data_IF_106467206367
#
_entry.id   IF_106467206367
#
_cell.length_a   1.000
_cell.length_b   1.000
_cell.length_c   1.000
_cell.angle_alpha   90.00
_cell.angle_beta   90.00
_cell.angle_gamma   90.00
#
_symmetry.space_group_name_H-M   'P 1'
#
loop_
_entity.id
_entity.type
_entity.pdbx_description
1 polymer ?
#
# COMPACT_ATOMS: atom_id res chain seq x y z
N UNK A 1 -16.87 -14.14 -30.58
CA UNK A 1 -17.01 -12.84 -29.92
C UNK A 1 -15.15 -12.63 -29.81
N UNK A 2 -15.17 -11.65 -29.94
CA UNK A 2 -13.71 -11.03 -29.75
C UNK A 2 -13.74 -10.16 -28.17
N UNK A 3 -12.64 -10.62 -27.38
CA UNK A 3 -12.56 -10.57 -25.99
C UNK A 3 -12.52 -8.94 -26.02
N UNK A 4 -12.89 -8.31 -24.55
CA UNK A 4 -13.14 -7.13 -24.29
C UNK A 4 -11.69 -7.04 -23.79
N UNK A 5 -11.33 -5.74 -24.19
CA UNK A 5 -9.45 -5.15 -24.03
C UNK A 5 -10.11 -3.81 -22.47
N UNK A 6 -8.81 -4.62 -21.24
CA UNK A 6 -8.83 -3.65 -20.49
C UNK A 6 -7.62 -2.46 -20.67
N UNK A 7 -6.51 -2.52 -21.59
CA UNK A 7 -5.41 -1.82 -21.86
C UNK A 7 -5.14 -2.56 -23.47
N UNK A 8 -4.45 -1.36 -23.95
CA UNK A 8 -3.94 -1.40 -25.64
C UNK A 8 -2.67 -2.08 -25.49
N UNK A 9 -2.18 -2.85 -26.26
CA UNK A 9 -0.85 -3.33 -26.70
C UNK A 9 0.06 -2.04 -26.41
N UNK A 10 1.17 -2.29 -25.71
CA UNK A 10 2.41 -1.54 -25.29
C UNK A 10 3.84 -2.19 -24.99
N UNK A 11 4.84 -1.33 -25.34
CA UNK A 11 6.10 -1.60 -25.37
C UNK A 11 6.08 -2.99 -25.72
N UNK A 12 6.03 -3.16 -26.62
CA UNK A 12 6.00 -4.69 -27.26
C UNK A 12 4.97 -6.18 -26.35
N UNK A 13 4.53 -6.02 -25.64
CA UNK A 13 3.38 -6.72 -24.70
C UNK A 13 2.03 -6.30 -25.59
N UNK A 14 1.06 -7.59 -25.60
CA UNK A 14 -0.09 -7.65 -26.12
C UNK A 14 -0.62 -7.05 -25.52
N UNK A 15 -2.56 -6.49 -25.77
CA UNK A 15 -3.34 -6.14 -25.30
C UNK A 15 -3.82 -7.01 -24.37
N UNK A 16 -4.27 -6.41 -22.79
CA UNK A 16 -4.59 -7.34 -21.87
C UNK A 16 -5.95 -7.64 -21.73
N UNK A 17 -6.59 -8.50 -22.20
CA UNK A 17 -8.19 -8.39 -21.55
C UNK A 17 -8.69 -8.14 -20.44
N UNK A 18 -9.87 -7.57 -20.58
CA UNK A 18 -10.82 -7.00 -19.44
C UNK A 18 -11.06 -7.95 -18.70
N UNK A 19 -11.60 -9.37 -18.74
CA UNK A 19 -11.39 -10.57 -17.78
C UNK A 19 -9.95 -10.69 -17.01
N UNK A 20 -9.16 -10.82 -17.37
CA UNK A 20 -7.95 -11.13 -16.46
C UNK A 20 -7.27 -9.93 -16.10
N UNK A 21 -7.92 -8.10 -16.09
CA UNK A 21 -7.72 -7.24 -15.56
C UNK A 21 -7.92 -7.17 -14.17
N UNK A 22 -9.47 -7.73 -14.29
CA UNK A 22 -10.92 -7.28 -13.74
C UNK A 22 -9.99 -8.40 -12.17
N UNK A 23 -9.80 -10.08 -12.82
CA UNK A 23 -9.60 -10.57 -11.64
C UNK A 23 -8.22 -10.67 -11.20
N UNK A 24 -7.53 -10.29 -11.72
CA UNK A 24 -6.23 -9.87 -10.93
C UNK A 24 -5.92 -8.62 -10.08
N UNK A 25 -6.85 -7.83 -10.39
CA UNK A 25 -6.87 -7.05 -9.56
C UNK A 25 -7.91 -7.00 -8.40
N UNK A 26 -9.33 -7.72 -8.65
CA UNK A 26 -9.64 -8.16 -7.59
C UNK A 26 -9.33 -9.56 -6.71
N UNK A 27 -8.28 -10.13 -7.11
CA UNK A 27 -7.57 -10.93 -6.03
C UNK A 27 -5.91 -10.46 -5.35
N UNK A 28 -5.61 -9.45 -6.26
CA UNK A 28 -4.80 -8.46 -5.04
C UNK A 28 -5.43 -7.30 -4.57
N UNK A 29 -6.31 -6.80 -4.50
CA UNK A 29 -6.76 -5.96 -3.74
C UNK A 29 -7.79 -6.31 -2.45
N UNK A 30 -8.14 -7.31 -2.91
CA UNK A 30 -9.07 -8.40 -1.70
C UNK A 30 -7.64 -9.27 -0.69
N UNK A 31 -6.78 -9.62 -1.38
CA UNK A 31 -5.65 -9.77 -0.73
C UNK A 31 -5.26 -9.16 0.24
N UNK A 32 -4.94 -7.79 -0.30
CA UNK A 32 -4.22 -6.53 0.93
C UNK A 32 -5.42 -6.18 1.71
N UNK A 33 -6.81 -5.78 1.50
CA UNK A 33 -7.64 -5.94 2.44
C UNK A 33 -7.65 -6.69 3.96
N UNK A 34 -7.75 -8.06 3.34
CA UNK A 34 -7.82 -9.38 4.21
C UNK A 34 -6.35 -9.07 5.28
N UNK A 35 -4.80 -9.12 4.67
CA UNK A 35 -3.58 -8.80 5.48
C UNK A 35 -3.80 -7.17 6.27
N UNK A 36 -4.64 -6.03 5.58
CA UNK A 36 -4.60 -5.75 6.69
C UNK A 36 -5.75 -5.75 7.90
N UNK A 37 -6.70 -6.28 7.70
CA UNK A 37 -7.64 -6.58 8.85
C UNK A 37 -7.48 -7.75 9.38
N UNK A 38 -6.27 -8.50 9.09
CA UNK A 38 -5.66 -9.79 9.94
C UNK A 38 -4.92 -8.53 11.54
N UNK A 39 -4.83 -6.96 11.64
CA UNK A 39 -4.26 -6.28 12.72
C UNK A 39 -5.40 -5.34 12.68
N UNK A 40 -6.51 -5.37 12.45
CA UNK A 40 -7.75 -4.63 12.87
C UNK A 40 -8.09 -4.85 14.12
N UNK A 41 -8.17 -4.24 15.04
CA UNK A 41 -9.34 -4.44 16.05
C UNK A 41 -10.96 -4.96 16.15
N UNK A 42 -11.08 -4.98 14.88
CA UNK A 42 -12.50 -5.76 14.68
C UNK A 42 -12.30 -5.64 13.06
N UNK A 43 -11.84 -7.86 13.36
CA UNK A 43 -11.78 -8.28 11.72
C UNK A 43 -12.94 -8.76 11.35
N UNK A 44 -14.13 -8.17 10.85
CA UNK A 44 -15.10 -8.51 10.70
C UNK A 44 -15.41 -8.52 9.22
N UNK A 45 -14.66 -8.24 8.60
CA UNK A 45 -13.93 -8.69 6.51
C UNK A 45 -14.84 -7.43 6.27
N UNK A 46 -15.00 -6.50 7.11
CA UNK A 46 -16.11 -4.91 6.11
C UNK A 46 -14.56 -4.73 4.77
N UNK A 47 -13.51 -4.67 5.22
CA UNK A 47 -12.71 -3.60 4.36
C UNK A 47 -12.62 -4.27 3.23
N UNK A 48 -12.64 -6.07 3.31
CA UNK A 48 -12.20 -7.08 2.63
C UNK A 48 -13.79 -7.33 0.97
N UNK A 49 -14.91 -6.83 1.61
CA UNK A 49 -16.30 -6.89 1.14
C UNK A 49 -16.42 -5.66 0.54
N UNK A 50 -16.05 -4.34 0.93
CA UNK A 50 -15.59 -2.66 0.45
C UNK A 50 -14.97 -2.93 -1.19
N UNK A 51 -13.79 -3.55 -0.99
CA UNK A 51 -12.98 -3.56 -1.48
C UNK A 51 -12.90 -4.49 -2.54
N UNK A 52 -13.68 -5.63 -2.59
CA UNK A 52 -14.11 -6.60 -3.24
C UNK A 52 -15.22 -6.20 -4.31
N UNK A 53 -16.00 -5.48 -3.83
CA UNK A 53 -16.91 -5.11 -4.28
C UNK A 53 -16.33 -3.64 -5.90
N UNK A 54 -16.20 -2.96 -5.02
CA UNK A 54 -14.81 -1.74 -6.33
C UNK A 54 -14.29 -2.80 -7.09
N UNK A 55 -13.14 -3.66 -6.32
CA UNK A 55 -12.13 -4.12 -7.59
C UNK A 55 -12.98 -4.73 -8.84
N UNK A 56 -14.11 -5.57 -8.52
CA UNK A 56 -14.73 -5.71 -9.42
C UNK A 56 -15.41 -4.99 -11.00
N UNK A 57 -15.87 -4.21 -10.18
CA UNK A 57 -16.20 -2.98 -11.38
C UNK A 57 -15.85 -1.62 -11.24
N UNK A 58 -14.53 -1.41 -10.87
CA UNK A 58 -14.01 -0.32 -11.02
C UNK A 58 -13.70 0.44 -12.37
N UNK A 59 -13.75 -0.63 -13.18
CA UNK A 59 -13.01 -0.91 -14.79
C UNK A 59 -14.29 -1.18 -15.61
N UNK A 60 -15.71 -1.15 -15.03
CA UNK A 60 -17.08 -1.49 -15.98
C UNK A 60 -17.17 -0.28 -16.78
N UNK A 61 -16.67 0.86 -17.18
CA UNK A 61 -17.00 1.31 -17.93
C UNK A 61 -16.08 1.45 -19.69
N UNK A 62 -14.81 0.89 -19.45
CA UNK A 62 -13.95 0.49 -20.61
C UNK A 62 -14.77 -0.49 -21.58
N UNK A 63 -16.02 -1.32 -21.20
CA UNK A 63 -16.80 -2.32 -21.88
C UNK A 63 -17.46 -1.08 -22.88
N UNK A 64 -17.57 0.21 -22.44
CA UNK A 64 -18.46 1.10 -23.41
C UNK A 64 -17.62 0.59 -24.97
N UNK A 65 -18.65 1.09 -25.95
CA UNK A 65 -18.21 0.36 -27.31
C UNK A 65 -17.02 1.42 -27.80
N UNK A 66 -17.15 2.71 -27.81
CA UNK A 66 -16.14 3.99 -28.20
C UNK A 66 -15.27 3.53 -27.38
N UNK A 67 -14.90 3.27 -25.86
CA UNK A 67 -13.46 2.96 -25.46
C UNK A 67 -13.19 1.60 -25.59
N UNK A 68 -13.95 0.60 -26.23
CA UNK A 68 -13.36 -0.58 -26.82
C UNK A 68 -12.61 -0.32 -28.20
N UNK A 69 -13.17 0.54 -29.34
CA UNK A 69 -13.12 0.61 -30.24
C UNK A 69 -11.18 1.18 -30.03
N UNK A 70 -11.11 2.15 -29.42
CA UNK A 70 -9.54 2.99 -28.79
C UNK A 70 -8.78 1.76 -28.33
N UNK A 71 -9.45 1.15 -27.15
CA UNK A 71 -8.16 -0.02 -26.78
C UNK A 71 -7.79 -1.12 -27.96
N UNK A 72 -8.90 -1.08 -28.90
CA UNK A 72 -8.25 -2.12 -30.06
C UNK A 72 -7.36 -1.77 -31.27
N UNK A 73 -6.94 -0.15 -30.97
CA UNK A 73 -6.44 0.92 -31.62
C UNK A 73 -7.26 1.31 -33.10
N UNK A 74 -8.63 1.16 -33.35
CA UNK A 74 -9.44 1.21 -34.30
C UNK A 74 -9.89 2.99 -34.40
N UNK A 75 -9.51 3.38 -35.06
CA UNK A 75 -9.48 4.99 -35.57
C UNK A 75 -8.20 6.16 -34.71
N UNK A 76 -8.36 7.14 -34.53
CA UNK A 76 -7.59 8.22 -33.88
C UNK A 76 -6.98 7.48 -32.66
N UNK A 77 -5.33 7.22 -32.26
CA UNK A 77 -4.75 7.23 -31.42
C UNK A 77 -5.69 8.62 -30.20
N UNK A 78 -5.91 8.48 -29.48
CA UNK A 78 -6.35 8.93 -28.00
C UNK A 78 -5.58 9.11 -26.66
N UNK A 79 -5.49 10.36 -26.10
CA UNK A 79 -4.62 9.96 -24.85
C UNK A 79 -5.50 9.65 -23.76
N UNK A 80 -6.81 9.61 -23.68
CA UNK A 80 -7.53 9.35 -22.77
C UNK A 80 -9.06 8.37 -23.42
N UNK A 81 -9.74 7.61 -22.90
CA UNK A 81 -10.63 7.12 -23.35
C UNK A 81 -11.85 7.83 -23.64
N UNK A 82 -12.37 7.87 -24.46
CA UNK A 82 -13.48 8.94 -25.00
C UNK A 82 -14.68 8.70 -23.72
N UNK A 83 -15.39 8.23 -23.46
CA UNK A 83 -16.07 7.84 -22.29
C UNK A 83 -15.79 7.44 -20.71
N UNK A 84 -15.77 8.22 -19.48
CA UNK A 84 -15.06 8.05 -18.67
C UNK A 84 -16.08 6.44 -18.19
N UNK A 85 -14.48 5.56 -17.84
CA UNK A 85 -15.01 4.59 -17.48
C UNK A 85 -15.01 4.28 -16.12
N UNK A 86 -15.19 4.77 -15.41
CA UNK A 86 -14.91 4.82 -13.38
C UNK A 86 -16.81 4.71 -13.60
N UNK A 87 -17.24 5.38 -14.38
CA UNK A 87 -18.73 6.16 -13.64
C UNK A 87 -19.45 5.17 -13.94
N UNK A 88 -19.54 4.22 -14.98
CA UNK A 88 -20.40 2.92 -15.04
C UNK A 88 -20.38 2.06 -13.58
N UNK A 89 -19.38 1.88 -13.16
CA UNK A 89 -19.02 1.36 -11.73
C UNK A 89 -19.50 2.05 -11.00
N UNK A 90 -19.53 3.04 -10.63
CA UNK A 90 -20.21 3.94 -9.73
C UNK A 90 -21.74 3.94 -9.51
N UNK A 91 -22.24 3.80 -10.95
CA UNK A 91 -23.68 3.74 -11.44
C UNK A 91 -24.24 2.77 -10.55
N UNK A 92 -23.41 1.60 -11.05
CA UNK A 92 -23.92 0.36 -10.75
C UNK A 92 -24.02 -0.16 -8.82
N UNK A 93 -22.84 0.65 -8.70
CA UNK A 93 -22.83 0.17 -6.91
C UNK A 93 -23.62 0.99 -6.20
N UNK A 94 -24.00 2.04 -7.03
CA UNK A 94 -24.94 3.40 -5.90
C UNK A 94 -26.64 2.73 -6.07
N UNK A 95 -27.14 1.86 -7.23
CA UNK A 95 -28.38 1.44 -7.18
C UNK A 95 -28.91 1.31 -6.07
N UNK A 96 -30.46 1.27 -5.58
CA UNK A 96 -30.92 0.96 -4.22
C UNK A 96 -30.69 -0.71 -4.33
N UNK A 97 -31.23 -1.64 -5.42
CA UNK A 97 -30.60 -2.44 -5.04
C UNK A 97 -29.26 -3.14 -4.58
N UNK A 98 -28.50 -2.77 -4.61
CA UNK A 98 -27.03 -2.94 -4.58
C UNK A 98 -26.63 -2.10 -3.49
N UNK A 99 -26.72 -1.12 -3.40
CA UNK A 99 -26.66 0.22 -1.98
C UNK A 99 -25.27 0.19 -1.39
N UNK A 100 -24.14 -0.06 -2.38
CA UNK A 100 -22.30 -0.26 -2.19
C UNK A 100 -22.04 1.03 -2.07
N UNK A 101 -22.01 1.79 -1.22
CA UNK A 101 -21.56 3.84 -1.18
C UNK A 101 -20.10 3.64 -0.87
N UNK A 102 -19.76 2.75 0.20
CA UNK A 102 -18.29 2.92 0.12
C UNK A 102 -17.31 2.11 -1.02
N UNK A 103 -17.90 1.06 -1.57
CA UNK A 103 -17.64 0.65 -2.83
C UNK A 103 -17.06 1.26 -3.97
N UNK A 104 -18.92 1.97 -4.32
CA UNK A 104 -18.59 2.90 -4.76
C UNK A 104 -18.05 4.44 -4.76
N UNK A 105 -17.75 5.12 -3.44
CA UNK A 105 -16.73 6.16 -3.03
C UNK A 105 -15.26 5.41 -3.88
N UNK A 106 -15.22 4.11 -3.60
CA UNK A 106 -13.65 3.60 -3.79
C UNK A 106 -13.36 3.81 -5.33
N UNK A 107 -14.75 2.82 -5.92
CA UNK A 107 -14.29 2.85 -7.43
C UNK A 107 -14.10 4.86 -7.97
N UNK A 108 -14.88 5.78 -7.49
CA UNK A 108 -15.00 7.23 -7.68
C UNK A 108 -13.68 7.96 -7.98
N UNK A 109 -12.91 7.66 -6.42
CA UNK A 109 -11.71 7.75 -5.78
C UNK A 109 -10.42 7.27 -6.82
N UNK A 110 -10.79 6.01 -7.47
CA UNK A 110 -9.37 5.53 -7.73
C UNK A 110 -8.27 5.96 -8.70
N UNK A 111 -8.68 6.74 -9.28
CA UNK A 111 -7.94 8.08 -10.22
C UNK A 111 -7.82 9.07 -9.83
N UNK A 112 -9.43 9.63 -9.28
CA UNK A 112 -8.75 10.86 -8.82
C UNK A 112 -8.47 11.42 -7.43
N UNK A 113 -8.69 10.47 -6.70
CA UNK A 113 -8.64 10.62 -5.02
C UNK A 113 -9.88 11.03 -4.22
N UNK A 114 -9.76 10.62 -3.07
CA UNK A 114 -10.98 10.89 -2.08
C UNK A 114 -11.43 12.61 -2.67
N UNK A 115 -12.95 12.57 -2.58
CA UNK A 115 -13.33 13.68 -2.64
C UNK A 115 -13.73 14.70 -1.40
N UNK A 116 -13.81 15.80 -1.39
CA UNK A 116 -14.57 16.51 -0.19
C UNK A 116 -15.93 15.98 -0.20
N UNK A 117 -16.33 15.36 1.26
CA UNK A 117 -17.47 14.44 1.42
C UNK A 117 -18.98 15.68 1.22
N UNK A 118 -18.34 16.75 1.55
CA UNK A 118 -19.09 17.68 2.16
C UNK A 118 -19.93 18.71 1.01
N UNK A 119 -18.62 18.75 -0.02
CA UNK A 119 -19.09 19.12 -1.64
C UNK A 119 -19.87 18.07 -2.44
N UNK A 120 -19.22 16.21 -2.19
CA UNK A 120 -20.10 15.66 -2.96
C UNK A 120 -21.94 15.18 -2.26
N UNK A 121 -21.79 15.67 -1.04
CA UNK A 121 -23.45 15.28 -0.54
C UNK A 121 -23.96 16.60 -1.03
N UNK A 122 -23.19 18.04 -1.21
CA UNK A 122 -24.00 19.16 -1.88
C UNK A 122 -24.85 18.81 -3.20
N UNK A 123 -24.15 17.95 -4.08
CA UNK A 123 -24.69 17.34 -5.76
C UNK A 123 -25.78 16.47 -5.30
N UNK A 124 -26.54 16.01 -4.05
CA UNK A 124 -28.02 15.26 -4.34
C UNK A 124 -27.77 13.53 -4.87
N UNK A 125 -28.70 13.30 -6.02
CA UNK A 125 -28.61 12.49 -6.39
C UNK A 125 -27.60 12.27 -7.32
N UNK A 126 -26.86 13.56 -7.68
CA UNK A 126 -25.31 12.91 -8.88
C UNK A 126 -24.23 12.91 -8.19
N UNK A 127 -23.90 12.90 -6.53
CA UNK A 127 -22.72 12.54 -5.75
C UNK A 127 -22.48 11.15 -6.25
N UNK A 128 -20.95 11.41 -6.30
CA UNK A 128 -20.03 10.56 -6.69
C UNK A 128 -20.01 9.97 -8.18
N UNK A 129 -20.95 10.87 -9.10
CA UNK A 129 -20.97 10.37 -10.70
C UNK A 129 -20.21 11.28 -11.29
N UNK A 130 -20.49 11.10 -12.97
CA UNK A 130 -19.81 11.96 -13.93
C UNK A 130 -20.17 13.68 -13.42
N UNK A 131 -19.29 14.65 -13.62
CA UNK A 131 -19.71 16.12 -14.08
C UNK A 131 -20.71 16.42 -14.71
N UNK A 132 -20.54 15.92 -16.13
CA UNK A 132 -21.08 16.44 -17.09
C UNK A 132 -22.44 15.35 -17.43
N UNK A 133 -23.60 16.13 -17.52
CA UNK A 133 -25.01 15.67 -17.78
C UNK A 133 -25.20 14.32 -18.98
N UNK A 134 -24.37 14.62 -19.99
CA UNK A 134 -24.54 14.27 -21.04
C UNK A 134 -23.79 12.65 -20.66
N UNK A 135 -22.30 12.52 -19.87
CA UNK A 135 -21.75 11.85 -19.67
C UNK A 135 -22.29 10.39 -19.25
N UNK A 136 -23.50 11.38 -17.88
CA UNK A 136 -24.07 10.29 -17.22
C UNK A 136 -24.95 9.71 -17.76
N UNK A 137 -26.20 11.00 -18.65
CA UNK A 137 -27.05 10.25 -19.64
C UNK A 137 -26.86 9.10 -20.23
N UNK A 138 -25.48 8.72 -20.53
CA UNK A 138 -24.72 7.54 -21.51
C UNK A 138 -24.45 7.00 -20.85
N UNK A 139 -24.26 6.75 -19.66
CA UNK A 139 -23.78 5.51 -18.92
C UNK A 139 -25.17 5.03 -18.37
N UNK A 140 -26.00 5.54 -18.09
CA UNK A 140 -27.60 5.09 -17.64
C UNK A 140 -27.79 4.67 -18.47
N UNK A 141 -27.92 5.19 -19.47
CA UNK A 141 -28.48 4.23 -21.15
C UNK A 141 -27.56 2.88 -21.46
N UNK A 142 -26.62 2.97 -21.32
CA UNK A 142 -25.35 1.94 -21.65
C UNK A 142 -25.90 0.77 -20.48
N UNK A 143 -24.99 1.02 -19.36
CA UNK A 143 -25.12 0.13 -17.88
C UNK A 143 -25.49 -1.22 -18.13
N UNK A 144 -27.16 -1.39 -18.58
CA UNK A 144 -27.34 -2.61 -18.67
C UNK A 144 -26.95 -3.63 -19.59
N UNK A 145 -26.25 -3.11 -20.41
CA UNK A 145 -25.51 -4.10 -21.65
C UNK A 145 -24.13 -4.23 -21.07
N UNK A 146 -23.11 -2.95 -20.73
CA UNK A 146 -22.04 -3.03 -19.70
C UNK A 146 -22.67 -4.48 -19.12
N UNK A 147 -23.48 -4.39 -18.08
CA UNK A 147 -23.29 -5.62 -17.14
C UNK A 147 -23.28 -6.97 -17.94
N UNK A 148 -24.60 -6.94 -18.66
CA UNK A 148 -24.93 -7.77 -20.10
C UNK A 148 -22.91 -9.14 -20.34
N UNK A 149 -22.10 -8.00 -20.74
CA UNK A 149 -21.03 -8.13 -21.33
C UNK A 149 -20.22 -8.57 -20.20
N UNK A 150 -19.87 -8.14 -18.81
CA UNK A 150 -19.26 -8.14 -17.66
C UNK A 150 -19.16 -9.40 -16.84
N UNK A 151 -20.71 -9.31 -17.10
CA UNK A 151 -21.32 -11.09 -16.49
C UNK A 151 -21.01 -12.48 -16.99
N UNK A 152 -20.84 -12.16 -18.47
CA UNK A 152 -20.28 -12.95 -19.39
C UNK A 152 -19.02 -13.04 -19.17
N UNK A 153 -17.66 -12.24 -19.22
CA UNK A 153 -16.55 -12.23 -19.09
C UNK A 153 -16.11 -12.39 -17.97
N UNK A 154 -16.21 -11.87 -16.48
CA UNK A 154 -16.13 -12.04 -15.35
C UNK A 154 -16.88 -12.94 -14.14
N UNK A 155 -16.14 -14.02 -13.63
CA UNK A 155 -16.92 -15.02 -12.90
C UNK A 155 -15.71 -14.63 -11.52
N UNK A 156 -16.84 -13.80 -10.63
CA UNK A 156 -15.90 -14.02 -9.16
C UNK A 156 -16.51 -14.34 -8.32
N UNK A 157 -16.29 -15.08 -7.16
CA UNK A 157 -16.89 -14.93 -5.76
C UNK A 157 -16.95 -13.78 -4.56
N UNK A 158 -18.14 -13.21 -5.28
CA UNK A 158 -18.38 -12.03 -4.43
C UNK A 158 -18.41 -12.42 -2.50
N UNK A 159 -18.09 -11.83 -1.63
CA UNK A 159 -18.61 -12.25 -0.01
C UNK A 159 -20.21 -11.39 -0.36
N UNK A 160 -20.92 -12.20 0.72
CA UNK A 160 -22.28 -11.68 0.56
C UNK A 160 -22.76 -10.88 1.13
N UNK A 161 -23.43 -9.72 0.64
CA UNK A 161 -23.60 -8.37 0.71
C UNK A 161 -22.14 -7.44 0.53
N UNK A 162 -22.71 -5.84 0.52
CA UNK A 162 -21.52 -5.31 0.35
C UNK A 162 -21.19 -4.54 2.00
N UNK A 163 -20.10 -4.61 1.82
CA UNK A 163 -19.34 -4.12 3.16
C UNK A 163 -20.05 -2.89 3.61
N UNK A 164 -19.50 -2.81 5.06
CA UNK A 164 -19.93 -1.63 5.94
C UNK A 164 -18.88 -0.79 6.48
N UNK A 165 -18.48 0.56 6.74
CA UNK A 165 -17.50 1.38 7.35
C UNK A 165 -17.53 0.91 8.52
N UNK A 166 -15.91 0.24 9.17
CA UNK A 166 -15.81 -0.15 10.62
C UNK A 166 -14.69 1.62 10.68
N UNK A 167 -14.97 1.73 12.20
CA UNK A 167 -14.15 2.69 12.74
C UNK A 167 -14.22 4.30 12.00
N UNK A 168 -13.00 4.67 12.27
CA UNK A 168 -12.89 6.08 11.43
C UNK A 168 -12.95 5.46 9.77
N UNK A 169 -13.96 6.56 9.39
CA UNK A 169 -14.47 7.01 8.09
C UNK A 169 -13.10 6.81 6.94
N UNK A 170 -12.36 8.10 7.46
CA UNK A 170 -11.36 8.88 6.69
C UNK A 170 -9.64 8.00 6.79
N UNK A 171 -10.04 6.79 7.35
CA UNK A 171 -8.63 5.91 7.44
C UNK A 171 -9.58 4.77 6.75
N UNK A 172 -10.28 3.98 7.38
CA UNK A 172 -11.10 2.94 6.20
C UNK A 172 -10.85 3.56 4.96
N UNK A 173 -11.61 4.55 4.78
CA UNK A 173 -11.59 4.83 2.64
C UNK A 173 -9.76 4.76 1.96
N UNK A 174 -9.26 5.56 2.63
CA UNK A 174 -7.86 5.80 2.89
C UNK A 174 -7.36 4.27 2.32
N UNK A 175 -7.46 3.15 3.26
CA UNK A 175 -7.01 1.83 3.39
C UNK A 175 -7.95 1.51 1.93
N UNK A 176 -8.74 1.37 2.09
CA UNK A 176 -9.79 0.57 0.76
C UNK A 176 -9.39 1.39 -0.49
N UNK A 177 -9.02 2.51 -0.48
CA UNK A 177 -8.76 3.00 -1.99
C UNK A 177 -7.37 2.96 -2.27
N UNK A 178 -6.23 2.44 -0.99
CA UNK A 178 -4.42 1.90 -1.31
C UNK A 178 -4.52 0.82 -1.61
N UNK A 179 -5.41 -0.37 -1.41
CA UNK A 179 -5.40 -1.67 -1.84
C UNK A 179 -6.02 -1.54 -3.31
N UNK A 180 -7.12 -1.02 -3.73
CA UNK A 180 -7.45 -1.06 -5.14
C UNK A 180 -6.21 0.31 -5.89
N UNK A 181 -5.93 1.04 -5.60
CA UNK A 181 -5.01 1.96 -6.21
C UNK A 181 -3.34 0.99 -6.28
N UNK A 182 -3.06 0.32 -5.54
CA UNK A 182 -2.05 -0.32 -5.91
C UNK A 182 -2.23 -1.35 -6.68
N UNK A 183 -3.24 -2.38 -6.76
CA UNK A 183 -3.84 -3.43 -7.31
C UNK A 183 -3.97 -3.39 -9.07
N UNK A 184 -4.47 -1.70 -8.81
CA UNK A 184 -4.95 -1.59 -10.34
C UNK A 184 -3.69 -1.78 -11.12
N UNK A 185 -2.61 -0.38 -10.52
CA UNK A 185 -1.07 -0.03 -11.04
C UNK A 185 -0.69 -1.14 -11.34
N UNK A 186 -0.39 -2.14 -10.11
CA UNK A 186 0.54 -2.88 -10.41
C UNK A 186 0.33 -4.12 -11.11
N UNK A 187 -1.15 -4.34 -11.27
CA UNK A 187 -1.45 -5.04 -13.02
C UNK A 187 -0.69 -4.52 -13.94
N UNK A 188 -1.52 -3.25 -14.36
CA UNK A 188 -1.30 -2.32 -15.28
C UNK A 188 0.54 -2.23 -15.77
N UNK A 189 1.01 -2.23 -14.55
CA UNK A 189 2.82 -1.90 -14.88
C UNK A 189 3.23 -3.58 -14.69
N UNK A 190 2.80 -4.67 -15.05
CA UNK A 190 2.92 -6.12 -15.27
C UNK A 190 2.50 -6.60 -16.52
N UNK A 191 0.99 -5.98 -16.83
CA UNK A 191 0.77 -6.19 -18.52
C UNK A 191 1.58 -5.48 -19.36
N UNK A 192 2.32 -4.64 -18.68
CA UNK A 192 2.95 -3.67 -19.87
C UNK A 192 5.02 -3.96 -19.32
N UNK A 193 5.05 -5.27 -19.05
CA UNK A 193 6.24 -5.72 -18.53
C UNK A 193 7.12 -5.02 -17.65
N UNK A 194 6.85 -3.93 -16.60
CA UNK A 194 7.14 -3.18 -15.89
C UNK A 194 6.68 -3.84 -14.23
N UNK A 195 6.41 -4.69 -14.23
CA UNK A 195 5.70 -5.61 -12.73
C UNK A 195 7.01 -5.82 -12.02
N UNK A 196 6.69 -6.01 -10.91
CA UNK A 196 7.36 -7.41 -9.89
C UNK A 196 6.61 -8.35 -9.95
N UNK A 197 7.46 -9.61 -9.81
CA UNK A 197 6.38 -10.82 -9.28
C UNK A 197 6.17 -11.07 -7.85
N UNK A 198 4.65 -10.86 -7.46
CA UNK A 198 4.91 -11.05 -6.09
C UNK A 198 5.44 -12.62 -5.36
N UNK A 199 6.14 -13.17 -5.68
CA UNK A 199 6.56 -14.40 -5.32
C UNK A 199 7.97 -14.42 -4.44
N UNK A 200 8.87 -13.32 -4.80
CA UNK A 200 9.77 -13.12 -3.66
C UNK A 200 9.98 -11.89 -2.71
N UNK A 201 8.69 -11.72 -2.37
CA UNK A 201 9.49 -10.29 -1.43
C UNK A 201 9.93 -10.75 0.12
N UNK A 202 10.88 -10.20 0.31
CA UNK A 202 11.49 -10.02 1.95
C UNK A 202 10.79 -10.36 2.98
N UNK A 203 10.43 -11.23 4.31
CA UNK A 203 9.65 -11.00 5.17
C UNK A 203 10.81 -10.99 6.79
N UNK A 204 10.32 -10.06 7.37
CA UNK A 204 10.49 -9.46 8.77
C UNK A 204 11.62 -10.56 9.12
N UNK A 205 11.16 -11.70 9.20
CA UNK A 205 12.06 -12.41 10.50
C UNK A 205 12.40 -12.06 11.50
N UNK A 206 11.48 -11.53 12.80
CA UNK A 206 12.12 -10.29 13.19
C UNK A 206 12.96 -11.01 14.77
N UNK A 207 12.71 -12.17 14.61
CA UNK A 207 13.49 -13.05 16.06
C UNK A 207 15.14 -13.70 15.49
N UNK A 208 14.93 -13.93 13.89
CA UNK A 208 16.37 -13.66 13.23
C UNK A 208 17.05 -12.80 13.49
N UNK A 209 16.36 -11.71 12.66
CA UNK A 209 17.22 -10.39 12.75
C UNK A 209 17.41 -9.60 14.29
N UNK A 210 17.14 -10.07 14.94
CA UNK A 210 16.64 -9.51 16.44
C UNK A 210 17.96 -9.76 16.86
N UNK A 211 18.12 -11.91 16.75
CA UNK A 211 19.37 -12.53 17.09
C UNK A 211 20.65 -12.00 16.29
N UNK A 212 20.83 -11.24 15.37
CA UNK A 212 21.87 -11.06 14.26
C UNK A 212 22.21 -9.83 14.79
N UNK A 213 21.02 -9.03 15.25
CA UNK A 213 21.61 -7.32 15.77
C UNK A 213 22.33 -7.84 17.37
N UNK A 214 21.77 -8.89 18.03
CA UNK A 214 22.19 -9.19 19.05
C UNK A 214 24.10 -9.85 19.32
N UNK A 215 24.03 -10.23 18.26
CA UNK A 215 26.10 -10.48 17.46
C UNK A 215 26.37 -9.25 17.28
N UNK A 216 25.78 -8.48 16.32
CA UNK A 216 26.61 -7.05 16.04
C UNK A 216 26.75 -6.60 17.40
N UNK A 217 25.79 -6.27 17.88
CA UNK A 217 26.01 -5.21 19.28
C UNK A 217 27.25 -5.65 20.07
N UNK A 218 27.61 -7.45 20.48
CA UNK A 218 28.66 -7.73 21.05
C UNK A 218 29.75 -7.27 20.46
N UNK A 219 30.08 -7.97 19.15
CA UNK A 219 31.05 -7.27 18.99
C UNK A 219 31.73 -6.13 18.41
N UNK A 220 30.64 -5.33 18.62
CA UNK A 220 30.80 -3.77 18.96
C UNK A 220 31.38 -3.63 20.47
N UNK A 221 31.11 -4.58 21.11
CA UNK A 221 31.55 -4.35 22.83
C UNK A 221 32.56 -5.01 23.27
N UNK A 222 33.80 -5.68 21.97
CA UNK A 222 34.70 -6.48 22.15
C UNK A 222 36.02 -5.53 22.61
N UNK A 223 36.48 -5.39 23.78
CA UNK A 223 37.66 -4.36 24.31
C UNK A 223 38.60 -4.61 22.90
N UNK A 224 38.88 -3.30 22.04
CA UNK A 224 39.98 -3.06 21.58
C UNK A 224 40.74 -1.93 22.77
N UNK A 225 41.99 -3.03 23.78
CA UNK A 225 42.73 -2.54 24.83
C UNK A 225 42.09 -1.65 25.71
N UNK A 226 42.12 -2.08 27.27
CA UNK A 226 42.15 -1.57 28.16
C UNK A 226 41.66 -0.06 28.26
N UNK A 227 40.58 0.31 28.35
CA UNK A 227 40.14 1.73 28.65
C UNK A 227 38.46 1.61 29.44
N UNK A 228 38.10 1.29 30.44
CA UNK A 228 36.45 1.46 31.50
C UNK A 228 36.18 2.51 30.17
N UNK A 229 35.49 2.25 29.37
CA UNK A 229 34.60 3.07 28.45
C UNK A 229 33.00 3.60 29.05
N UNK A 230 32.92 4.57 29.79
CA UNK A 230 31.80 4.81 30.17
C UNK A 230 30.90 5.33 29.40
N UNK A 231 31.21 5.46 28.10
CA UNK A 231 29.96 5.59 27.07
C UNK A 231 29.67 4.31 26.58
N UNK A 232 30.69 3.32 26.57
CA UNK A 232 30.40 1.92 25.94
C UNK A 232 29.82 0.81 27.00
N UNK A 233 29.47 1.09 28.31
CA UNK A 233 28.62 0.51 29.39
C UNK A 233 26.96 1.25 29.32
N UNK A 234 27.15 2.54 29.49
CA UNK A 234 25.89 3.27 28.78
C UNK A 234 25.04 2.41 27.54
N UNK A 235 25.87 2.99 26.68
CA UNK A 235 25.58 2.13 24.96
C UNK A 235 25.06 0.74 25.10
N UNK A 236 25.67 -0.03 25.79
CA UNK A 236 25.39 -1.68 26.39
C UNK A 236 24.06 -1.56 27.66
N UNK A 237 23.79 -1.17 28.20
CA UNK A 237 22.73 -0.80 29.13
C UNK A 237 21.49 -0.17 28.24
N UNK A 238 22.01 0.66 27.75
CA UNK A 238 20.63 0.93 26.50
C UNK A 238 20.15 0.04 25.74
N UNK A 239 21.04 -0.61 25.02
CA UNK A 239 20.60 -1.38 24.36
C UNK A 239 19.86 -2.76 25.16
N UNK A 240 20.40 -3.17 25.93
CA UNK A 240 19.80 -4.29 26.68
C UNK A 240 18.20 -4.08 27.30
N UNK A 241 18.28 -3.24 28.06
CA UNK A 241 17.15 -2.03 28.32
C UNK A 241 16.22 -2.18 27.46
N UNK A 242 16.16 -1.77 26.68
CA UNK A 242 15.12 -1.39 25.50
C UNK A 242 14.80 -2.57 24.55
N UNK A 243 16.14 -3.76 24.81
CA UNK A 243 15.51 -4.92 23.98
C UNK A 243 14.18 -6.26 24.58
N UNK A 244 14.74 -5.54 25.88
CA UNK A 244 13.73 -6.84 26.72
C UNK A 244 12.61 -6.00 27.41
N UNK A 245 12.46 -4.55 26.91
CA UNK A 245 11.29 -3.97 27.62
C UNK A 245 10.24 -4.60 27.31
N UNK A 246 9.07 -4.49 28.05
CA UNK A 246 7.62 -5.06 27.90
C UNK A 246 6.52 -4.42 28.15
N UNK A 247 6.50 -3.15 27.77
CA UNK A 247 5.46 -2.09 27.58
C UNK A 247 4.08 -3.02 27.58
N UNK A 248 3.45 -2.12 28.29
CA UNK A 248 1.75 -2.45 28.42
C UNK A 248 1.12 -1.54 27.25
N UNK A 249 1.66 -0.64 27.44
CA UNK A 249 1.66 0.96 25.99
C UNK A 249 1.74 0.22 24.53
N UNK A 250 0.53 0.42 23.96
CA UNK A 250 1.11 0.37 22.37
C UNK A 250 1.76 1.49 21.83
N UNK A 251 2.14 2.76 22.76
CA UNK A 251 2.89 3.91 22.72
C UNK A 251 3.69 3.87 23.31
N UNK A 252 4.52 4.10 23.11
CA UNK A 252 6.42 4.55 24.35
C UNK A 252 7.06 5.28 23.94
N UNK A 253 7.44 5.78 24.98
CA UNK A 253 8.73 6.75 24.63
C UNK A 253 10.10 6.19 24.72
N UNK A 254 11.27 7.11 24.30
CA UNK A 254 12.70 6.60 24.39
C UNK A 254 12.99 7.64 24.99
N UNK A 255 13.47 8.38 25.65
CA UNK A 255 14.58 9.58 26.36
C UNK A 255 16.18 8.70 27.04
N UNK A 256 16.79 9.39 25.59
CA UNK A 256 18.19 9.51 25.92
C UNK A 256 19.29 9.96 25.05
N UNK A 257 20.56 10.52 25.93
CA UNK A 257 21.48 11.45 25.30
C UNK A 257 21.90 11.31 24.10
N UNK A 258 21.93 12.36 23.04
CA UNK A 258 23.25 12.12 22.15
C UNK A 258 24.36 10.80 22.44
N UNK A 259 24.07 10.19 21.25
CA UNK A 259 25.27 9.09 21.09
C UNK A 259 25.27 7.90 22.22
N UNK A 260 24.25 7.41 22.69
CA UNK A 260 24.17 6.12 23.83
C UNK A 260 23.66 5.18 22.85
N UNK A 261 23.98 5.09 21.67
CA UNK A 261 23.51 3.86 20.61
C UNK A 261 21.82 3.52 20.66
N UNK A 262 20.74 4.85 20.42
CA UNK A 262 19.86 5.21 19.76
C UNK A 262 19.18 3.80 19.17
N UNK A 263 19.82 3.98 18.30
CA UNK A 263 19.46 3.43 16.91
C UNK A 263 19.39 1.93 16.49
N UNK A 264 20.53 1.23 17.35
CA UNK A 264 21.02 -0.20 17.43
C UNK A 264 19.41 -0.68 18.51
N UNK A 265 19.01 0.24 19.93
CA UNK A 265 18.58 -0.01 20.91
C UNK A 265 17.15 -0.12 20.70
N UNK A 266 16.72 0.79 19.83
CA UNK A 266 15.35 1.00 19.26
C UNK A 266 14.76 0.22 18.48
N UNK A 267 16.21 -0.34 17.39
CA UNK A 267 15.63 -1.29 16.70
C UNK A 267 15.24 -2.70 17.23
N UNK A 268 16.11 -3.20 18.35
CA UNK A 268 16.03 -4.44 19.40
C UNK A 268 14.75 -4.38 19.82
N UNK A 269 13.79 -3.28 20.66
CA UNK A 269 13.04 -2.60 21.04
C UNK A 269 11.72 -3.67 20.08
N UNK A 270 12.51 -2.35 18.27
CA UNK A 270 11.03 -2.64 17.43
C UNK A 270 10.77 -4.52 16.84
N UNK A 271 12.01 -4.84 16.49
CA UNK A 271 12.39 -6.73 16.39
C UNK A 271 11.80 -7.04 17.51
N UNK A 272 11.91 -7.39 18.67
CA UNK A 272 11.47 -8.10 20.64
C UNK A 272 9.83 -7.74 20.05
N UNK A 273 9.16 -6.67 20.04
CA UNK A 273 8.18 -6.34 19.89
C UNK A 273 7.38 -6.97 18.13
N UNK A 274 7.66 -6.86 17.43
CA UNK A 274 7.52 -7.64 16.14
C UNK A 274 7.30 -8.90 16.38
N UNK A 275 8.44 -9.47 17.04
CA UNK A 275 8.58 -11.00 16.78
C UNK A 275 6.84 -11.21 17.92
N UNK A 276 6.91 -10.87 19.59
CA UNK A 276 5.76 -11.34 19.89
C UNK A 276 4.87 -10.90 19.97
N UNK A 277 4.42 -9.89 18.97
CA UNK A 277 2.90 -9.32 18.19
C UNK A 277 2.74 -9.94 16.58
N UNK A 278 3.70 -11.05 16.22
CA UNK A 278 3.58 -11.24 15.14
C UNK A 278 3.41 -9.88 13.65
N UNK A 279 3.89 -9.09 14.08
CA UNK A 279 3.78 -7.92 12.95
C UNK A 279 5.08 -8.47 11.88
N UNK A 280 4.36 -7.08 10.61
CA UNK A 280 5.31 -7.93 9.67
C UNK A 280 5.84 -6.82 9.16
N UNK A 281 6.03 -5.38 9.67
CA UNK A 281 7.42 -4.14 8.98
C UNK A 281 7.74 -3.75 9.88
N UNK A 282 8.72 -3.34 10.19
CA UNK A 282 9.17 -2.12 10.74
C UNK A 282 9.38 -0.63 9.78
N UNK A 283 9.34 0.67 10.29
CA UNK A 283 9.32 1.76 9.83
C UNK A 283 10.10 2.54 10.73
N UNK A 284 11.19 3.38 10.31
CA UNK A 284 12.22 4.27 11.18
C UNK A 284 11.84 5.32 10.09
N UNK A 285 11.30 6.59 11.24
CA UNK A 285 11.01 8.08 10.63
C UNK A 285 11.76 8.53 11.33
N UNK A 286 13.08 9.23 10.20
CA UNK A 286 13.78 9.97 10.56
C UNK A 286 13.25 11.75 10.24
N UNK A 287 13.86 12.54 11.07
CA UNK A 287 13.85 14.22 10.72
C UNK A 287 14.68 14.22 9.48
N UNK A 288 15.27 14.05 9.96
CA UNK A 288 16.72 14.61 8.12
C UNK A 288 17.11 13.15 7.00
N UNK A 289 17.47 13.85 6.22
CA UNK A 289 18.00 12.37 5.08
C UNK A 289 19.58 11.87 5.40
N UNK A 290 20.46 13.53 5.88
CA UNK A 290 21.31 12.62 6.19
C UNK A 290 21.60 11.67 7.07
N UNK A 291 20.65 11.67 8.55
CA UNK A 291 20.25 10.75 9.66
C UNK A 291 20.23 9.28 8.59
N UNK A 292 19.06 9.26 8.02
CA UNK A 292 18.79 8.32 6.99
C UNK A 292 19.84 7.24 6.45
N UNK A 293 20.92 7.77 5.68
CA UNK A 293 21.77 7.12 5.05
C UNK A 293 22.64 6.28 6.22
N UNK A 294 23.16 6.77 7.12
CA UNK A 294 23.70 6.40 8.66
C UNK A 294 23.09 5.41 8.94
N UNK A 295 22.15 5.35 9.39
CA UNK A 295 21.22 4.34 9.91
C UNK A 295 20.64 3.02 9.15
N UNK A 296 20.62 3.44 7.82
CA UNK A 296 20.45 2.59 6.84
C UNK A 296 21.83 1.32 6.71
N UNK A 297 22.89 2.14 6.44
CA UNK A 297 24.06 1.35 6.51
C UNK A 297 24.15 0.54 8.15
N UNK A 298 23.81 0.99 9.09
CA UNK A 298 23.95 0.20 10.13
C UNK A 298 22.87 -0.59 10.33
N UNK A 299 21.73 -0.46 9.91
CA UNK A 299 21.23 -1.81 9.77
C UNK A 299 21.10 -2.60 8.39
N UNK A 300 21.47 -2.36 7.68
CA UNK A 300 22.06 -3.57 6.06
C UNK A 300 23.09 -4.28 7.31
N UNK A 301 23.85 -3.43 7.40
CA UNK A 301 25.34 -4.60 8.56
C UNK A 301 24.76 -5.61 9.42
N UNK A 302 24.07 -5.16 10.13
CA UNK A 302 22.96 -6.01 11.38
C UNK A 302 22.55 -6.69 11.31
N UNK A 303 21.34 -6.60 10.06
CA UNK A 303 19.98 -6.70 10.30
C UNK A 303 20.09 -7.81 9.14
N UNK A 304 20.87 -7.83 7.74
CA UNK A 304 20.80 -8.82 6.84
C UNK A 304 21.50 -10.28 7.53
N UNK A 305 20.30 -11.09 6.23
CA UNK A 305 20.95 -12.55 7.01
C UNK A 305 21.43 -13.21 6.06
N UNK A 306 21.99 -14.48 6.07
CA UNK A 306 22.60 -15.19 5.13
C UNK A 306 21.26 -15.75 3.60
N UNK A 307 22.54 -15.20 2.81
CA UNK A 307 21.45 -15.25 1.44
C UNK A 307 20.72 -14.10 0.86
N UNK A 308 20.36 -12.80 1.79
CA UNK A 308 19.57 -11.88 1.58
C UNK A 308 20.60 -10.45 1.20
N UNK A 309 19.77 -10.09 0.21
CA UNK A 309 20.52 -8.83 -0.38
C UNK A 309 20.04 -7.45 0.38
N UNK A 310 21.15 -6.57 1.08
CA UNK A 310 20.75 -5.63 2.16
C UNK A 310 19.61 -4.94 1.53
N UNK A 311 19.85 -4.20 0.35
CA UNK A 311 18.73 -3.25 -0.26
C UNK A 311 17.25 -4.07 -0.13
N UNK A 312 17.30 -5.19 -0.45
CA UNK A 312 16.18 -5.66 -0.31
C UNK A 312 14.77 -6.02 0.89
N UNK A 313 16.20 -5.84 1.90
CA UNK A 313 15.93 -6.06 3.50
C UNK A 313 15.68 -4.67 3.98
N UNK A 314 16.29 -3.51 3.85
CA UNK A 314 16.52 -2.28 4.75
C UNK A 314 16.60 -1.43 3.49
N UNK A 315 15.04 -0.39 2.99
CA UNK A 315 14.75 0.53 2.14
C UNK A 315 14.79 1.55 2.60
N UNK A 316 15.75 2.44 1.61
CA UNK A 316 15.80 3.67 1.96
C UNK A 316 14.77 4.58 1.32
N UNK A 317 13.88 5.58 2.10
CA UNK A 317 12.97 6.20 0.76
C UNK A 317 13.17 7.83 1.26
N UNK A 318 13.41 8.47 0.68
CA UNK A 318 13.20 9.84 0.41
C UNK A 318 14.38 10.81 -1.14
N UNK A 319 13.17 11.54 -1.02
CA UNK A 319 13.78 12.54 -2.21
C UNK A 319 14.69 12.35 -3.20
N UNK A 320 15.45 11.82 -2.29
CA UNK A 320 17.43 11.93 -2.78
C UNK A 320 17.55 10.46 -3.36
N UNK A 321 17.24 9.44 -3.02
CA UNK A 321 17.89 7.98 -2.77
C UNK A 321 17.74 7.77 -4.44
N UNK A 322 18.94 7.57 -4.77
CA UNK A 322 19.23 6.68 -6.39
C UNK A 322 19.22 5.46 -6.21
N UNK A 323 18.50 4.84 -7.09
CA UNK A 323 18.14 3.60 -7.21
C UNK A 323 18.46 3.04 -8.56
N UNK A 324 19.60 2.21 -8.36
CA UNK A 324 20.24 1.92 -10.02
C UNK A 324 19.03 0.26 -10.97
N UNK A 325 18.48 -0.41 -9.62
CA UNK A 325 17.37 -0.83 -9.88
C UNK A 325 16.10 -0.31 -10.41
N UNK A 326 15.74 -0.60 -11.14
CA UNK A 326 13.96 -0.67 -11.14
C UNK A 326 13.32 -1.07 -10.22
N UNK A 327 13.78 -2.71 -9.90
CA UNK A 327 12.69 -3.60 -9.37
C UNK A 327 13.08 -3.37 -7.19
N UNK A 328 14.17 -3.10 -6.89
CA UNK A 328 14.49 -2.28 -6.05
C UNK A 328 13.60 -1.09 -5.58
N UNK A 329 13.55 -0.29 -6.41
CA UNK A 329 12.49 1.18 -6.79
C UNK A 329 11.45 1.27 -6.39
N UNK A 330 10.72 0.02 -7.21
CA UNK A 330 9.68 -0.20 -6.87
C UNK A 330 9.16 -0.78 -5.10
N UNK A 331 9.91 -2.05 -4.59
CA UNK A 331 9.95 -2.10 -3.47
C UNK A 331 9.86 -1.00 -2.18
N UNK A 332 10.99 -0.10 -2.80
CA UNK A 332 10.84 0.92 -1.69
C UNK A 332 10.04 2.11 -1.63
N UNK A 333 9.67 1.82 -3.15
CA UNK A 333 8.52 3.48 -3.10
C UNK A 333 6.82 2.72 -2.53
N UNK A 334 6.73 1.79 -2.71
CA UNK A 334 5.65 0.91 -2.08
C UNK A 334 5.68 0.29 -0.59
N UNK A 335 6.67 0.26 -0.17
CA UNK A 335 6.52 -0.13 1.15
C UNK A 335 6.81 -1.38 1.81
N UNK A 336 7.44 -1.99 0.55
CA UNK A 336 6.96 -3.35 0.39
C UNK A 336 8.27 -4.23 1.46
N UNK A 337 9.40 -3.88 1.60
CA UNK A 337 10.52 -4.03 2.40
C UNK A 337 10.10 -4.11 3.61
N UNK A 338 10.91 -5.25 4.72
CA UNK A 338 10.20 -5.47 5.79
C UNK A 338 10.91 -4.92 6.54
N UNK A 339 11.66 -3.58 6.80
CA UNK A 339 12.12 -2.38 7.37
C UNK A 339 12.21 -1.76 6.51
N UNK A 340 11.58 -0.32 6.76
CA UNK A 340 11.49 0.94 5.79
C UNK A 340 11.99 2.12 6.51
N UNK A 341 12.93 2.78 6.46
CA UNK A 341 13.49 3.97 7.05
C UNK A 341 13.37 5.00 5.79
N UNK A 342 12.60 5.94 6.35
CA UNK A 342 11.76 7.08 5.55
C UNK A 342 11.96 8.35 6.12
N UNK A 343 11.78 9.68 5.58
CA UNK A 343 11.33 10.83 6.38
C UNK A 343 10.49 11.11 6.92
N UNK A 344 10.10 11.95 7.65
CA UNK A 344 8.48 12.28 8.25
C UNK A 344 8.11 12.81 7.55
N UNK A 345 8.74 13.89 6.70
CA UNK A 345 7.36 14.67 5.47
C UNK A 345 6.88 13.52 4.89
N UNK A 346 7.70 12.13 4.34
CA UNK A 346 7.22 11.48 3.23
C UNK A 346 6.34 10.38 3.96
N UNK A 347 6.51 9.92 5.11
CA UNK A 347 5.84 9.37 5.49
C UNK A 347 3.88 10.15 6.39
N UNK A 348 4.39 11.24 7.17
CA UNK A 348 2.65 12.01 7.36
C UNK A 348 2.17 11.93 5.85
N UNK A 349 3.18 12.39 4.72
CA UNK A 349 2.15 12.91 3.62
C UNK A 349 1.29 11.58 3.04
N UNK A 350 2.38 10.73 3.19
CA UNK A 350 1.44 9.35 3.03
C UNK A 350 0.16 8.83 3.88
N UNK A 351 0.17 9.03 5.12
CA UNK A 351 -1.54 9.32 6.24
C UNK A 351 -2.21 10.12 5.77
N UNK A 352 -1.65 11.70 5.47
CA UNK A 352 -2.47 12.83 5.43
C UNK A 352 -3.32 12.55 4.02
N UNK A 353 -2.70 12.27 2.90
CA UNK A 353 -3.27 11.97 1.68
C UNK A 353 -4.72 11.98 1.07
N UNK A 354 -4.84 12.19 0.00
CA UNK A 354 -6.31 11.51 -0.73
C UNK A 354 -5.82 11.16 -1.82
N UNK A 355 -4.38 11.43 -2.39
CA UNK A 355 -4.74 11.17 -3.76
C UNK A 355 -3.91 9.53 -3.89
N UNK A 356 -3.97 8.43 -5.15
CA UNK A 356 -3.90 7.64 -5.25
C UNK A 356 -2.82 7.32 -5.06
N UNK A 357 -2.00 7.96 -5.62
CA UNK A 357 -0.63 7.87 -6.13
C UNK A 357 0.30 7.96 -4.63
N UNK A 358 -0.42 8.89 -3.43
CA UNK A 358 0.57 8.72 -2.44
C UNK A 358 -0.33 7.72 -1.76
N UNK A 359 -1.33 7.25 -1.87
CA UNK A 359 -2.03 6.63 -0.85
C UNK A 359 -1.71 4.99 -1.60
N UNK A 360 -1.39 4.53 -2.51
CA UNK A 360 -0.92 3.06 -3.02
C UNK A 360 0.30 2.35 -1.99
N UNK A 361 0.34 2.91 -1.22
CA UNK A 361 1.56 1.87 -0.12
C UNK A 361 0.78 2.57 1.24
N UNK A 362 -0.17 3.07 1.92
CA UNK A 362 -0.80 2.70 2.79
C UNK A 362 -1.61 1.32 2.91
N UNK A 363 -1.73 0.93 2.67
CA UNK A 363 -2.13 -0.65 3.17
C UNK A 363 -1.08 -1.83 3.80
N UNK A 364 0.10 -1.46 3.65
CA UNK A 364 1.61 -1.91 4.39
C UNK A 364 1.43 -1.76 5.46
N UNK A 365 1.35 -0.51 5.68
CA UNK A 365 1.28 0.03 7.44
C UNK A 365 0.20 -1.05 8.00
N UNK A 366 -0.39 -1.14 8.49
CA UNK A 366 -0.89 -2.24 9.44
C UNK A 366 -0.76 -3.36 9.63
N UNK A 367 -0.22 -3.60 11.02
CA UNK A 367 0.87 -4.55 11.42
C UNK A 367 2.03 -4.07 11.75
N UNK A 368 2.42 -2.95 11.59
CA UNK A 368 3.92 -2.38 11.96
C UNK A 368 4.23 -2.20 12.81
N UNK A 369 5.51 -2.10 13.44
CA UNK A 369 5.99 -1.65 14.66
C UNK A 369 6.78 -0.17 13.80
N UNK A 370 6.53 1.16 14.57
CA UNK A 370 6.94 2.09 13.98
C UNK A 370 7.89 2.92 15.36
N UNK A 371 8.77 3.60 14.60
CA UNK A 371 9.72 4.01 15.47
C UNK A 371 9.41 5.72 14.91
N UNK A 372 8.87 6.97 15.60
CA UNK A 372 9.27 8.29 15.21
C UNK A 372 10.26 8.68 15.74
N UNK A 373 11.20 9.37 15.28
CA UNK A 373 12.39 10.15 15.85
C UNK A 373 12.01 11.56 16.17
N UNK A 374 12.72 12.70 17.29
CA UNK A 374 12.27 13.83 17.01
C UNK A 374 10.90 14.43 17.09
N UNK A 375 9.63 13.39 17.77
CA UNK A 375 8.51 13.75 17.71
C UNK A 375 7.76 14.49 18.94
N UNK A 376 8.70 15.43 18.46
CA UNK A 376 8.36 17.09 19.24
C UNK A 376 7.35 18.51 18.71
#
# INVERSE_FOLDING_TARGET
>A
MMRSLAHSARNGFPAQAYQDHVENVWRRATQYAAEVEQFAADSSGQLQKVVSWAAEYHDLGKLDEENQKVLRGEGKALKKLPVNHVDAGTAYLLKPDQYAVWSAVTVYSHHRGLPDFSEEAAKGETAFRDEYTDARARTNATLSSLLKIHRREVWLSQPAGPGQCGGDLGVFLRLALSCIADADHSDTAESAGKGLPQENLPNLRAKERLASLDRYVRDLEQPVECQFNQRGSLRSSMYWNCRDAKPENNIVSCDSPVGSGKTTAVMAHLLAQADRRGLRRIFVVLPYTNIITQAVQVYRKALTLPGEKPEEVVAELHHRADFEDNDLRYLTALWRAPIIVTTAVGFYETLASNKPAALRRLHELPGSAIFVDEAH
#
